data_IF_659393011412
#
_entry.id   IF_659393011412
#
_cell.length_a   1.000
_cell.length_b   1.000
_cell.length_c   1.000
_cell.angle_alpha   90.00
_cell.angle_beta   90.00
_cell.angle_gamma   90.00
#
_symmetry.space_group_name_H-M   'P 1'
#
loop_
_entity.id
_entity.type
_entity.pdbx_description
1 polymer ?
#
# COMPACT_ATOMS: atom_id res chain seq x y z
N UNK A 1 -13.06 17.29 5.64
CA UNK A 1 -13.75 15.64 5.29
C UNK A 1 -12.63 15.22 4.36
N UNK A 2 -12.37 13.61 4.64
CA UNK A 2 -11.17 12.99 4.08
C UNK A 2 -11.95 12.18 2.49
N UNK A 3 -11.81 12.21 1.95
CA UNK A 3 -12.29 11.01 1.00
C UNK A 3 -11.37 9.84 0.94
N UNK A 4 -12.45 8.65 0.39
CA UNK A 4 -11.66 7.50 0.42
C UNK A 4 -11.78 6.94 -0.82
N UNK A 5 -10.70 6.05 -1.15
CA UNK A 5 -10.50 5.31 -2.38
C UNK A 5 -10.19 4.14 -1.97
N UNK A 6 -10.74 2.98 -2.85
CA UNK A 6 -10.94 1.77 -2.63
C UNK A 6 -10.18 1.04 -3.59
N UNK A 7 -9.47 0.13 -3.70
CA UNK A 7 -8.66 -1.09 -4.80
C UNK A 7 -8.44 -2.08 -4.37
N UNK A 8 -9.00 -3.08 -4.96
CA UNK A 8 -8.88 -4.58 -4.96
C UNK A 8 -7.97 -5.01 -5.42
N UNK A 9 -6.96 -6.12 -5.57
CA UNK A 9 -5.99 -6.79 -6.16
C UNK A 9 -5.68 -7.84 -5.72
N UNK A 10 -4.63 -8.88 -6.35
CA UNK A 10 -4.62 -10.45 -6.15
C UNK A 10 -2.82 -10.10 -6.26
N UNK A 11 -2.04 -10.63 -5.11
CA UNK A 11 -0.71 -10.98 -5.68
C UNK A 11 -0.17 -12.82 -5.80
N UNK A 12 0.51 -13.22 -6.77
CA UNK A 12 0.65 -14.72 -6.94
C UNK A 12 2.21 -14.66 -5.78
N UNK A 13 2.40 -15.52 -4.81
CA UNK A 13 3.37 -15.99 -3.99
C UNK A 13 3.56 -16.64 -3.94
N UNK A 14 2.95 -17.93 -4.64
CA UNK A 14 3.55 -19.35 -4.41
C UNK A 14 3.20 -19.90 -3.17
N UNK A 15 4.49 -20.98 -2.60
CA UNK A 15 4.11 -21.63 -1.34
C UNK A 15 5.23 -21.92 -1.21
N UNK A 16 6.25 -21.07 -1.58
CA UNK A 16 7.33 -21.47 -1.22
C UNK A 16 8.05 -20.76 0.07
N UNK A 17 9.42 -20.52 0.68
CA UNK A 17 9.97 -20.26 1.77
C UNK A 17 10.48 -18.49 1.67
N UNK A 18 10.35 -18.17 0.11
CA UNK A 18 10.65 -16.83 -0.05
C UNK A 18 10.03 -15.35 0.53
N UNK A 19 10.62 -14.68 1.07
CA UNK A 19 9.67 -13.46 2.03
C UNK A 19 9.57 -12.95 1.30
N UNK A 20 7.82 -12.72 1.31
CA UNK A 20 6.72 -11.75 0.81
C UNK A 20 7.11 -10.51 1.38
N UNK A 21 7.40 -9.42 0.68
CA UNK A 21 7.57 -7.82 0.81
C UNK A 21 6.69 -6.84 0.53
N UNK A 22 6.32 -5.70 1.73
CA UNK A 22 5.80 -4.93 0.78
C UNK A 22 6.89 -3.48 0.72
N UNK A 23 6.73 -2.44 0.04
CA UNK A 23 7.11 -1.00 0.08
C UNK A 23 6.09 0.24 -0.67
N UNK A 24 5.79 1.18 0.00
CA UNK A 24 5.39 2.16 -0.63
C UNK A 24 5.98 3.52 -0.88
N UNK A 25 5.79 3.89 -1.71
CA UNK A 25 5.62 5.54 -1.82
C UNK A 25 4.43 6.23 -2.04
N UNK A 26 4.54 7.45 -1.49
CA UNK A 26 3.55 8.41 -1.88
C UNK A 26 4.22 9.67 -2.77
N UNK A 27 4.01 9.78 -3.97
CA UNK A 27 4.63 10.55 -5.13
C UNK A 27 4.00 12.47 -5.39
N UNK A 28 4.31 13.08 -5.95
CA UNK A 28 3.78 14.68 -6.17
C UNK A 28 3.99 15.40 -4.83
N UNK A 29 5.06 14.95 -3.88
CA UNK A 29 5.25 16.34 -2.71
C UNK A 29 4.08 15.92 -1.65
N UNK A 30 3.23 14.87 -1.52
CA UNK A 30 2.65 14.68 -0.52
C UNK A 30 2.73 14.30 0.54
N UNK A 31 2.71 14.15 1.95
CA UNK A 31 2.41 13.67 3.29
C UNK A 31 1.62 12.56 3.10
N UNK A 32 2.37 11.21 3.57
CA UNK A 32 1.47 9.75 3.48
C UNK A 32 1.73 9.29 5.00
N UNK A 33 0.76 8.49 5.48
CA UNK A 33 1.13 7.41 6.77
C UNK A 33 0.51 6.54 5.94
N UNK A 34 1.21 5.27 6.73
CA UNK A 34 0.87 3.65 6.28
C UNK A 34 0.49 2.93 7.14
N UNK A 35 -0.36 2.25 7.34
CA UNK A 35 -0.87 1.20 7.89
C UNK A 35 -1.23 -0.06 6.65
N UNK A 36 0.14 -1.43 7.60
CA UNK A 36 -0.22 -2.49 6.97
C UNK A 36 -0.49 -3.59 7.77
N UNK A 37 -1.46 -4.38 7.32
CA UNK A 37 -2.16 -5.24 8.05
C UNK A 37 -2.41 -7.01 7.47
N UNK A 38 -1.81 -7.75 7.96
CA UNK A 38 -1.99 -8.96 7.00
C UNK A 38 -3.65 -10.05 8.00
N UNK A 39 -4.38 -9.74 7.13
CA UNK A 39 -5.64 -10.03 7.78
C UNK A 39 -6.52 -9.27 9.09
N UNK A 40 -6.02 -9.30 10.08
CA UNK A 40 -6.68 -8.53 11.18
C UNK A 40 -5.37 -8.28 11.84
N UNK A 41 -4.03 -8.59 11.66
CA UNK A 41 -3.05 -8.19 12.55
C UNK A 41 -2.46 -7.24 11.74
N UNK A 42 -2.14 -6.19 12.87
CA UNK A 42 -1.11 -5.09 12.19
C UNK A 42 -0.17 -5.57 12.27
N UNK A 43 0.92 -5.32 11.43
CA UNK A 43 2.33 -5.66 10.41
C UNK A 43 3.27 -4.53 11.17
N UNK A 44 2.99 -3.19 10.30
CA UNK A 44 3.70 -1.43 10.75
C UNK A 44 2.72 -0.55 10.61
N UNK A 45 2.91 0.29 10.99
CA UNK A 45 2.89 1.67 11.08
C UNK A 45 3.84 2.45 10.67
N UNK A 46 3.86 3.53 9.86
CA UNK A 46 5.08 4.17 9.15
C UNK A 46 4.90 5.13 8.19
N UNK A 47 5.61 6.05 8.55
CA UNK A 47 5.40 7.59 7.44
C UNK A 47 5.91 6.98 6.11
N UNK A 48 5.41 7.70 4.91
CA UNK A 48 5.80 6.70 3.57
C UNK A 48 7.25 8.53 3.36
N UNK A 49 8.24 8.26 2.43
CA UNK A 49 8.03 6.55 2.01
C UNK A 49 8.31 5.44 2.69
N UNK A 50 7.99 4.27 2.75
CA UNK A 50 8.03 2.75 3.56
C UNK A 50 8.96 2.13 2.52
N UNK A 51 10.15 1.72 2.87
CA UNK A 51 11.06 1.00 2.60
C UNK A 51 10.71 -0.58 2.15
N UNK A 52 11.19 -1.88 1.72
CA UNK A 52 10.54 -3.22 2.08
C UNK A 52 10.45 -3.62 3.70
N UNK A 53 9.40 -4.19 3.68
CA UNK A 53 8.80 -4.38 5.06
C UNK A 53 8.42 -5.65 4.80
N UNK A 54 9.24 -6.58 5.26
CA UNK A 54 8.54 -8.06 5.60
C UNK A 54 7.23 -8.52 5.84
N UNK A 55 6.69 -9.27 5.16
CA UNK A 55 5.47 -9.44 5.61
C UNK A 55 4.98 -11.08 6.17
N UNK A 56 5.93 -12.06 5.44
CA UNK A 56 5.90 -13.39 5.31
C UNK A 56 6.68 -13.67 4.46
N UNK A 57 6.69 -15.89 4.87
CA UNK A 57 6.90 -16.32 3.82
C UNK A 57 5.73 -16.34 3.39
N UNK A 58 6.03 -16.97 1.91
CA UNK A 58 4.76 -17.17 0.90
C UNK A 58 4.18 -18.28 1.37
N UNK A 59 4.62 -19.18 1.55
CA UNK A 59 3.74 -20.85 2.60
C UNK A 59 3.12 -20.05 3.76
N UNK A 60 3.47 -19.07 4.46
CA UNK A 60 2.76 -19.03 5.71
C UNK A 60 1.41 -17.46 5.36
N UNK A 61 1.68 -17.03 3.81
CA UNK A 61 0.63 -15.93 3.76
C UNK A 61 -0.26 -16.24 3.05
N UNK A 62 0.09 -17.10 1.99
CA UNK A 62 -1.01 -17.20 1.13
C UNK A 62 -2.27 -17.83 1.24
N UNK A 63 -3.40 -17.82 0.60
CA UNK A 63 -4.84 -17.48 1.08
C UNK A 63 -5.26 -16.18 2.09
N UNK A 64 -4.35 -15.31 2.40
CA UNK A 64 -4.74 -14.21 3.37
C UNK A 64 -4.47 -13.22 2.77
N UNK A 65 -5.12 -12.47 2.99
CA UNK A 65 -5.44 -11.02 2.05
C UNK A 65 -4.33 -9.36 3.17
N UNK A 66 -3.78 -9.05 2.39
CA UNK A 66 -2.99 -8.04 3.22
C UNK A 66 -4.23 -6.55 2.59
N UNK A 67 -4.02 -5.51 3.82
CA UNK A 67 -4.77 -4.10 3.72
C UNK A 67 -3.20 -3.44 4.12
N UNK A 68 -3.35 -2.32 2.84
CA UNK A 68 -2.77 -1.74 3.08
C UNK A 68 -3.90 -0.30 2.84
N UNK A 69 -3.71 0.71 4.36
CA UNK A 69 -3.88 1.86 4.27
C UNK A 69 -3.27 2.69 4.30
N UNK A 70 -3.29 4.14 3.38
CA UNK A 70 -2.14 5.04 3.58
C UNK A 70 -3.26 6.57 4.07
N UNK A 71 -2.97 7.25 4.32
CA UNK A 71 -3.78 8.24 4.82
C UNK A 71 -2.66 9.62 3.95
N UNK A 72 -3.37 9.95 2.70
CA UNK A 72 -2.45 11.04 2.01
C UNK A 72 -3.01 12.67 2.18
N UNK A 73 -2.19 13.29 2.73
CA UNK A 73 -2.20 14.59 3.30
C UNK A 73 -1.59 15.56 1.99
N UNK A 74 -2.61 16.58 1.57
CA UNK A 74 -2.02 17.78 0.18
C UNK A 74 -1.16 18.88 0.75
N UNK A 75 0.16 18.74 1.32
CA UNK A 75 0.50 19.58 1.32
C UNK A 75 1.71 20.71 0.07
N UNK A 76 1.46 19.82 -0.97
CA UNK A 76 2.19 20.56 -1.85
C UNK A 76 1.62 22.28 -2.04
N UNK A 77 1.91 22.90 -2.49
CA UNK A 77 1.73 24.21 -2.73
C UNK A 77 1.67 24.02 -4.60
N UNK A 78 1.95 23.13 -5.01
CA UNK A 78 2.35 22.72 -6.50
C UNK A 78 1.31 22.12 -7.37
N UNK A 79 0.84 21.14 -6.69
CA UNK A 79 -0.41 20.35 -6.73
C UNK A 79 -1.35 19.53 -6.32
N UNK A 80 -2.71 19.47 -6.63
CA UNK A 80 -3.32 18.92 -5.43
C UNK A 80 -3.78 17.47 -5.87
N UNK A 81 -2.95 16.71 -6.89
CA UNK A 81 -2.68 15.43 -7.23
C UNK A 81 -2.07 14.58 -6.13
N UNK A 82 -2.40 13.19 -6.01
CA UNK A 82 -1.78 12.32 -4.97
C UNK A 82 -1.47 11.00 -5.95
N UNK A 83 -0.32 10.58 -5.46
CA UNK A 83 -0.12 9.38 -5.50
C UNK A 83 0.38 8.31 -4.83
N UNK A 84 -0.17 7.35 -4.76
CA UNK A 84 0.45 5.92 -4.04
C UNK A 84 0.99 5.06 -4.64
N UNK A 85 2.04 3.95 -4.35
CA UNK A 85 2.59 3.42 -5.07
C UNK A 85 3.07 2.25 -4.16
N UNK A 86 2.34 0.90 -4.37
CA UNK A 86 3.05 0.20 -3.67
C UNK A 86 3.69 -1.09 -4.78
N UNK A 87 4.80 -1.73 -3.93
CA UNK A 87 5.39 -2.37 -4.65
C UNK A 87 5.50 -3.98 -3.63
N UNK A 88 5.25 -4.94 -4.54
CA UNK A 88 4.78 -6.21 -3.98
C UNK A 88 5.94 -7.48 -4.60
N UNK A 89 7.29 -7.81 -3.76
CA UNK A 89 8.21 -8.58 -3.69
C UNK A 89 8.46 -10.08 -3.16
N UNK A 90 9.28 -10.59 -3.98
CA UNK A 90 9.14 -11.94 -2.92
C UNK A 90 8.43 -13.37 -3.64
N UNK A 91 7.13 -12.35 -4.07
CA UNK A 91 6.56 -13.92 -5.12
C UNK A 91 7.80 -14.36 -6.58
N UNK A 92 6.85 -15.01 -7.65
CA UNK A 92 7.52 -15.09 -9.02
C UNK A 92 7.48 -14.16 -9.42
N UNK A 93 6.74 -13.15 -9.57
CA UNK A 93 7.16 -11.73 -10.29
C UNK A 93 6.76 -10.50 -9.34
N UNK A 94 7.31 -9.41 -9.92
CA UNK A 94 7.14 -8.48 -8.79
C UNK A 94 5.83 -7.87 -9.31
N UNK A 95 5.23 -6.92 -8.38
CA UNK A 95 3.95 -6.21 -8.83
C UNK A 95 3.99 -4.78 -8.10
N UNK A 96 3.57 -3.92 -8.95
CA UNK A 96 3.72 -2.44 -8.86
C UNK A 96 1.58 -2.31 -8.94
N UNK A 97 1.28 -1.39 -7.87
CA UNK A 97 0.08 -0.95 -7.72
C UNK A 97 -0.58 0.33 -7.29
N UNK A 98 -0.76 0.86 -8.39
CA UNK A 98 -0.93 2.73 -8.33
C UNK A 98 -2.14 3.39 -7.92
N UNK A 99 -2.29 3.62 -7.34
CA UNK A 99 -3.60 4.51 -6.61
C UNK A 99 -3.57 5.76 -7.33
N UNK A 100 -4.05 6.63 -7.74
CA UNK A 100 -3.84 8.00 -7.90
C UNK A 100 -5.67 8.73 -7.47
N UNK A 101 -5.20 10.36 -7.02
CA UNK A 101 -6.37 10.96 -6.91
C UNK A 101 -6.25 12.32 -6.58
N UNK A 102 -6.69 13.06 -6.98
CA UNK A 102 -7.09 14.44 -6.48
C UNK A 102 -7.83 15.13 -5.50
N UNK A 103 -7.34 16.35 -4.59
CA UNK A 103 -8.16 16.93 -3.80
C UNK A 103 -8.37 18.16 -4.51
N UNK A 104 -10.20 18.66 -3.81
CA UNK A 104 -10.13 20.18 -4.60
C UNK A 104 -9.66 21.22 -3.63
N UNK A 105 -8.75 21.32 -3.00
CA UNK A 105 -8.61 21.90 -1.97
C UNK A 105 -7.06 21.85 -0.99
N UNK A 106 -6.31 22.56 -1.00
CA UNK A 106 -5.08 22.03 -0.23
C UNK A 106 -5.16 21.87 0.72
N UNK A 107 -4.62 21.06 1.33
CA UNK A 107 -4.74 20.77 2.99
C UNK A 107 -5.62 19.51 3.32
N UNK A 108 -6.29 18.88 2.13
CA UNK A 108 -7.38 18.07 2.60
C UNK A 108 -6.76 16.32 1.85
N UNK A 109 -7.40 15.69 2.94
CA UNK A 109 -6.60 14.14 3.15
C UNK A 109 -7.49 13.37 2.07
N UNK A 110 -7.01 12.13 1.35
CA UNK A 110 -7.65 11.03 1.20
C UNK A 110 -7.12 9.50 1.69
N UNK A 111 -7.76 8.68 2.23
CA UNK A 111 -7.48 7.65 2.32
C UNK A 111 -7.60 6.93 1.31
N UNK A 112 -6.48 6.11 1.49
CA UNK A 112 -6.57 4.72 0.15
C UNK A 112 -6.83 3.78 0.85
N UNK A 113 -7.63 2.84 0.57
CA UNK A 113 -7.59 1.23 1.23
C UNK A 113 -7.13 0.71 0.04
N UNK A 114 -5.85 -0.62 0.06
CA UNK A 114 -5.92 -1.49 -1.01
C UNK A 114 -5.83 -3.11 -0.05
N UNK A 115 -6.65 -3.45 -1.02
CA UNK A 115 -6.19 -5.04 -0.37
C UNK A 115 -6.31 -5.95 -1.46
N UNK A 116 -5.06 -6.78 -0.97
CA UNK A 116 -4.34 -7.60 -1.98
C UNK A 116 -4.11 -9.12 -1.36
N UNK A 117 -5.61 -10.06 -2.48
CA UNK A 117 -5.30 -11.40 -1.83
C UNK A 117 -3.99 -12.09 -2.43
N UNK A 118 -3.62 -12.81 -1.68
CA UNK A 118 -2.22 -13.99 -1.93
C UNK A 118 -2.87 -14.63 -2.45
N UNK A 119 -2.47 -15.51 -3.20
CA UNK A 119 -2.63 -16.51 -4.32
C UNK A 119 -1.41 -17.48 -4.26
N UNK A 120 -2.33 -18.84 -4.75
CA UNK A 120 -0.90 -19.73 -4.63
C UNK A 120 0.22 -19.56 -6.28
#
# INVERSE_FOLDING_TARGET
MASKQKKTDSYKVGTGNDTIKVALDVGLGQLGAVKIALDKKTLVIAAAPMGQQPVGRAKDVVGKLLIVETMVTDVSIMTNKMSVVIQLTGGPSAKTITLTDEVPTEGESILFETFVLFKE
#
